data_IF_704721769077
#
_entry.id   IF_704721769077
#
_cell.length_a   1.000
_cell.length_b   1.000
_cell.length_c   1.000
_cell.angle_alpha   90.00
_cell.angle_beta   90.00
_cell.angle_gamma   90.00
#
_symmetry.space_group_name_H-M   'P 1'
#
loop_
_entity.id
_entity.type
_entity.pdbx_description
1 polymer ?
#
# COMPACT_ATOMS: atom_id res chain seq x y z
N UNK A 1 0.71 18.52 -4.29
CA UNK A 1 1.74 17.32 -3.52
C UNK A 1 2.51 16.17 -5.00
N UNK A 2 3.51 15.94 -5.57
CA UNK A 2 3.69 15.20 -6.63
C UNK A 2 3.52 13.67 -6.41
N UNK A 3 3.40 12.96 -7.61
CA UNK A 3 3.52 11.45 -7.55
C UNK A 3 4.32 10.89 -6.69
N UNK A 4 5.13 11.19 -6.64
CA UNK A 4 6.68 10.77 -5.81
C UNK A 4 6.49 10.93 -4.60
N UNK A 5 5.92 11.64 -3.88
CA UNK A 5 5.51 12.22 -2.65
C UNK A 5 4.18 11.03 -2.36
N UNK A 6 3.51 11.29 -2.95
CA UNK A 6 2.11 10.27 -2.66
C UNK A 6 2.44 8.61 -2.38
N UNK A 7 3.39 7.93 -3.77
CA UNK A 7 4.14 6.87 -3.53
C UNK A 7 4.85 6.77 -2.24
N UNK A 8 6.09 7.61 -2.10
CA UNK A 8 6.75 7.35 -0.63
C UNK A 8 5.23 7.49 0.60
N UNK A 9 4.71 8.20 0.67
CA UNK A 9 3.65 8.24 2.16
C UNK A 9 3.29 6.86 2.01
N UNK A 10 2.71 6.47 0.16
CA UNK A 10 1.99 4.78 0.63
C UNK A 10 2.65 3.78 1.35
N UNK A 11 4.44 3.71 0.62
CA UNK A 11 5.11 3.20 0.91
C UNK A 11 5.69 3.18 2.08
N UNK A 12 5.36 4.51 3.30
CA UNK A 12 5.80 4.37 4.47
C UNK A 12 4.63 4.48 5.49
N UNK A 13 3.06 4.30 4.80
CA UNK A 13 2.64 3.40 5.68
C UNK A 13 2.36 1.93 5.75
N UNK A 14 2.99 1.13 4.59
CA UNK A 14 3.12 -0.20 4.58
C UNK A 14 4.37 -0.58 5.02
N UNK A 15 5.49 0.04 5.54
CA UNK A 15 6.59 0.14 6.30
C UNK A 15 6.22 0.19 7.47
N UNK A 16 5.50 1.20 7.92
CA UNK A 16 5.32 1.25 9.70
C UNK A 16 4.33 0.51 10.07
N UNK A 17 3.32 -0.17 9.22
CA UNK A 17 1.92 -1.12 9.86
C UNK A 17 1.79 -2.32 9.27
N UNK A 18 2.56 -2.42 8.45
CA UNK A 18 2.78 -3.64 7.46
C UNK A 18 4.49 -4.46 8.73
N UNK A 19 4.47 -5.30 9.35
CA UNK A 19 5.73 -5.82 9.37
C UNK A 19 6.16 -6.68 7.79
N UNK A 20 7.02 -6.81 7.56
CA UNK A 20 7.84 -7.45 6.45
C UNK A 20 7.12 -9.28 6.45
N UNK A 21 6.75 -9.49 7.55
CA UNK A 21 6.52 -11.21 7.66
C UNK A 21 4.72 -11.27 7.51
N UNK A 22 4.12 -9.91 8.08
CA UNK A 22 2.31 -10.38 8.09
C UNK A 22 1.61 -9.22 7.32
N UNK A 23 2.32 -8.29 6.68
CA UNK A 23 2.04 -7.60 5.70
C UNK A 23 0.60 -6.64 6.15
N UNK A 24 0.22 -5.92 5.38
CA UNK A 24 -1.05 -4.69 5.56
C UNK A 24 -2.21 -5.05 4.89
N UNK A 25 -3.04 -5.10 4.67
CA UNK A 25 -4.27 -5.60 4.12
C UNK A 25 -4.24 -4.11 3.04
N UNK A 26 -5.08 -4.25 1.65
CA UNK A 26 -5.41 -2.94 1.13
C UNK A 26 -6.12 -2.08 1.57
N UNK A 27 -7.28 -2.26 2.04
CA UNK A 27 -8.09 -1.55 2.78
C UNK A 27 -7.34 -1.21 3.97
N UNK A 28 -6.84 -2.04 4.57
CA UNK A 28 -5.92 -0.73 5.81
C UNK A 28 -4.93 0.25 5.30
N UNK A 29 -4.54 -0.35 4.47
CA UNK A 29 -3.24 1.03 3.61
C UNK A 29 -4.87 2.60 2.92
N UNK A 30 -5.20 1.82 2.63
CA UNK A 30 -6.64 2.78 1.89
C UNK A 30 -7.15 4.23 2.89
N UNK A 31 -7.64 3.06 3.88
CA UNK A 31 -8.29 3.74 4.72
C UNK A 31 -7.09 4.86 5.43
N UNK A 32 -6.09 4.28 6.07
CA UNK A 32 -5.00 4.94 6.89
C UNK A 32 -4.68 6.47 5.80
N UNK A 33 -4.77 6.18 4.57
CA UNK A 33 -4.09 7.14 3.84
C UNK A 33 -5.15 8.00 3.57
N UNK A 34 -6.40 7.69 2.96
CA UNK A 34 -7.42 8.29 3.01
C UNK A 34 -7.93 9.26 4.29
N UNK A 35 -7.86 8.80 5.43
CA UNK A 35 -7.92 9.65 6.19
C UNK A 35 -6.47 11.13 6.49
N UNK A 36 -5.24 10.44 6.68
CA UNK A 36 -4.63 11.44 6.52
C UNK A 36 -4.61 12.39 5.69
N UNK A 37 -5.00 12.44 3.98
CA UNK A 37 -4.96 12.65 3.52
C UNK A 37 -6.19 13.29 2.52
N UNK A 38 -7.00 13.11 3.01
CA UNK A 38 -8.66 13.64 2.24
C UNK A 38 -8.83 13.11 0.86
N UNK A 39 -8.14 11.90 0.56
CA UNK A 39 -7.97 12.04 -0.98
C UNK A 39 -9.43 10.55 -0.71
N UNK A 40 -9.94 10.23 -2.25
CA UNK A 40 -11.01 9.17 -2.38
C UNK A 40 -10.04 7.51 -2.51
N UNK A 41 -10.89 6.73 -2.22
CA UNK A 41 -10.46 5.93 -2.20
C UNK A 41 -9.52 5.20 -3.44
N UNK A 42 -10.69 5.38 -4.46
CA UNK A 42 -10.36 4.87 -5.66
C UNK A 42 -9.26 5.76 -6.22
N UNK A 43 -9.13 6.48 -5.85
CA UNK A 43 -7.68 7.35 -6.32
C UNK A 43 -6.52 7.00 -5.83
N UNK A 44 -6.75 6.28 -4.25
CA UNK A 44 -5.53 5.66 -3.07
C UNK A 44 -5.49 4.36 -4.10
N UNK A 45 -6.11 3.55 -4.30
CA UNK A 45 -6.41 2.24 -4.56
C UNK A 45 -5.39 2.75 -6.20
N UNK A 46 -5.52 3.21 -6.84
CA UNK A 46 -4.74 3.27 -8.20
C UNK A 46 -3.61 3.73 -7.72
N UNK A 47 -3.35 4.39 -7.16
CA UNK A 47 -1.82 5.05 -6.78
C UNK A 47 -0.86 3.23 -6.28
N UNK A 48 -1.76 2.89 -5.43
CA UNK A 48 -1.39 1.73 -4.85
C UNK A 48 -0.98 0.35 -6.22
N UNK A 49 -1.67 0.29 -6.74
CA UNK A 49 -1.46 -0.54 -8.44
C UNK A 49 -0.79 0.09 -8.84
N UNK A 50 -0.28 1.22 -8.97
CA UNK A 50 1.07 1.59 -9.55
C UNK A 50 2.06 1.21 -9.30
N UNK A 51 2.09 1.00 -7.57
CA UNK A 51 3.40 0.87 -6.70
C UNK A 51 3.71 -0.47 -6.96
N UNK A 52 2.24 -1.55 -7.57
CA UNK A 52 2.24 -2.69 -7.33
C UNK A 52 2.90 -3.19 -8.73
N UNK A 53 2.44 -2.60 -10.12
CA UNK A 53 2.68 -2.87 -10.90
C UNK A 53 4.54 -2.74 -11.11
N UNK A 54 4.84 -1.23 -10.81
CA UNK A 54 6.52 -0.76 -10.71
C UNK A 54 7.03 -1.60 -9.91
N UNK A 55 6.87 -2.37 -9.35
CA UNK A 55 7.99 -3.27 -8.55
C UNK A 55 8.18 -2.99 -6.84
N UNK A 56 7.39 -1.86 -6.89
CA UNK A 56 7.98 -1.31 -5.73
C UNK A 56 6.72 -1.82 -4.08
N UNK A 57 5.79 -2.57 -4.73
CA UNK A 57 5.18 -3.48 -3.50
C UNK A 57 5.03 -4.32 -3.89
N UNK A 58 4.68 -5.10 -3.42
CA UNK A 58 4.59 -6.48 -3.43
C UNK A 58 2.87 -7.14 -3.06
N UNK A 59 2.18 -7.59 -3.93
CA UNK A 59 0.71 -8.24 -2.96
C UNK A 59 0.36 -9.50 -3.51
N UNK A 60 0.46 -9.97 -2.28
CA UNK A 60 0.80 -11.12 -1.95
C UNK A 60 -0.37 -11.89 -1.47
N UNK A 61 -0.92 -12.81 -2.23
CA UNK A 61 -2.01 -13.75 -0.56
C UNK A 61 -1.31 -14.51 0.54
N UNK A 62 -2.02 -14.28 1.45
CA UNK A 62 -2.07 -14.83 2.73
C UNK A 62 -3.14 -15.43 3.20
N UNK A 63 -3.09 -16.46 3.10
CA UNK A 63 -4.66 -17.88 3.74
C UNK A 63 -5.09 -18.05 2.55
N UNK A 64 -6.47 -18.58 2.36
CA UNK A 64 -6.81 -18.76 1.74
C UNK A 64 -7.91 -17.53 0.63
N UNK A 65 -7.95 -16.32 1.34
CA UNK A 65 -8.53 -15.60 1.04
C UNK A 65 -8.59 -13.83 1.16
N UNK A 66 -6.67 -13.58 1.41
CA UNK A 66 -6.64 -12.27 1.78
C UNK A 66 -5.24 -12.20 1.34
N UNK A 67 -5.07 -11.40 0.88
CA UNK A 67 -4.50 -10.28 0.08
C UNK A 67 -3.75 -9.30 0.65
N UNK A 68 -2.67 -9.43 0.95
CA UNK A 68 -1.47 -8.01 1.82
C UNK A 68 -0.57 -7.51 0.66
N UNK A 69 0.15 -6.03 1.30
CA UNK A 69 1.00 -5.21 0.57
C UNK A 69 2.07 -5.61 1.28
N UNK A 70 2.82 -5.72 1.30
CA UNK A 70 4.43 -5.89 1.51
C UNK A 70 5.50 -5.19 0.71
N UNK A 71 6.53 -4.64 1.18
CA UNK A 71 7.78 -4.14 0.81
C UNK A 71 8.14 -5.04 0.37
N UNK A 72 8.95 -4.77 -1.19
CA UNK A 72 9.77 -5.65 -1.80
C UNK A 72 10.77 -6.14 -1.12
N UNK A 73 10.98 -7.92 -1.21
CA UNK A 73 11.79 -8.46 -1.13
C UNK A 73 13.69 -8.41 -2.16
N UNK A 74 14.20 -7.46 -1.71
CA UNK A 74 15.54 -7.03 -2.56
C UNK A 74 16.22 -8.34 -2.90
#
# INVERSE_FOLDING_TARGET
>A
MNDQEIYDNIVDIVKKHGSDQTGISKTEVTRIYTEKHGTSKTTTWDYILDLINSGKLEFKKVGKVQHKLFLPTS
#
